data_IF_281783613723
#
_entry.id   IF_281783613723
#
_cell.length_a   1.000
_cell.length_b   1.000
_cell.length_c   1.000
_cell.angle_alpha   90.00
_cell.angle_beta   90.00
_cell.angle_gamma   90.00
#
_symmetry.space_group_name_H-M   'P 1'
#
loop_
_entity.id
_entity.type
_entity.pdbx_description
1 polymer ?
#
# COMPACT_ATOMS: atom_id res chain seq x y z
N UNK A 1 -3.65 -12.48 -20.76
CA UNK A 1 -2.58 -11.92 -19.76
C UNK A 1 -2.30 -10.11 -20.24
N UNK A 2 -2.72 -9.06 -19.33
CA UNK A 2 -2.88 -8.10 -19.55
C UNK A 2 -1.50 -7.28 -18.72
N UNK A 3 -0.77 -6.22 -19.67
CA UNK A 3 0.47 -5.73 -19.14
C UNK A 3 0.54 -4.26 -19.24
N UNK A 4 0.94 -3.71 -18.11
CA UNK A 4 0.05 -2.26 -17.59
C UNK A 4 2.22 -1.67 -17.77
N UNK A 5 2.16 -0.43 -18.61
CA UNK A 5 2.85 -0.05 -19.00
C UNK A 5 3.21 0.97 -17.26
N UNK A 6 4.57 1.60 -17.27
CA UNK A 6 4.63 2.47 -16.38
C UNK A 6 3.91 3.53 -16.34
N UNK A 7 3.56 4.26 -15.52
CA UNK A 7 3.21 5.15 -14.99
C UNK A 7 1.45 5.61 -14.85
N UNK A 8 1.14 4.32 -15.47
CA UNK A 8 -0.56 4.17 -15.36
C UNK A 8 -1.10 3.38 -14.45
N UNK A 9 -2.63 4.65 -14.01
CA UNK A 9 -3.31 4.07 -12.87
C UNK A 9 -3.96 2.75 -13.24
N UNK A 10 -4.05 2.48 -12.33
CA UNK A 10 -4.15 0.82 -12.50
C UNK A 10 -5.20 0.28 -11.39
N UNK A 11 -6.65 -0.32 -11.18
CA UNK A 11 -7.15 -0.96 -9.99
C UNK A 11 -7.90 -2.77 -10.37
N UNK A 12 -7.39 -3.12 -9.98
CA UNK A 12 -8.35 -4.48 -9.61
C UNK A 12 -9.43 -4.57 -8.84
N UNK A 13 -11.06 -4.96 -9.89
CA UNK A 13 -11.88 -5.38 -9.08
C UNK A 13 -12.16 -6.97 -9.26
N UNK A 14 -13.24 -7.27 -8.63
CA UNK A 14 -13.98 -8.22 -9.01
C UNK A 14 -15.12 -7.94 -9.62
N UNK A 15 -15.01 -9.36 -11.24
CA UNK A 15 -16.22 -8.53 -12.13
C UNK A 15 -17.02 -9.88 -11.78
N UNK A 16 -17.00 -10.47 -11.14
CA UNK A 16 -17.83 -12.25 -10.46
C UNK A 16 -18.14 -11.70 -8.93
N UNK A 17 -19.97 -11.98 -8.79
CA UNK A 17 -20.08 -11.72 -7.25
C UNK A 17 -19.97 -13.80 -6.82
N UNK A 18 -19.79 -14.68 -7.22
CA UNK A 18 -19.67 -15.79 -7.09
C UNK A 18 -18.47 -16.40 -7.08
N UNK A 19 -17.29 -15.84 -7.48
CA UNK A 19 -15.97 -16.29 -7.70
C UNK A 19 -15.02 -15.28 -6.99
N UNK A 20 -14.16 -16.11 -6.38
CA UNK A 20 -12.81 -15.22 -5.66
C UNK A 20 -12.08 -14.65 -6.59
N UNK A 21 -11.82 -13.02 -6.66
CA UNK A 21 -10.66 -12.31 -7.66
C UNK A 21 -9.13 -12.98 -6.51
N UNK A 22 -8.39 -13.46 -7.64
CA UNK A 22 -6.77 -13.86 -6.85
C UNK A 22 -6.06 -13.16 -7.96
N UNK A 23 -5.03 -12.37 -6.94
CA UNK A 23 -4.54 -11.38 -7.72
C UNK A 23 -2.76 -11.69 -6.97
N UNK A 24 -1.91 -12.25 -8.18
CA UNK A 24 -1.03 -12.96 -7.89
C UNK A 24 0.22 -12.20 -8.42
N UNK A 25 0.71 -11.48 -7.03
CA UNK A 25 2.22 -10.17 -7.10
C UNK A 25 3.23 -11.11 -7.01
N UNK A 26 4.21 -10.67 -7.96
CA UNK A 26 5.42 -11.12 -7.98
C UNK A 26 6.21 -9.57 -7.16
N UNK A 27 7.51 -10.49 -6.78
CA UNK A 27 8.46 -9.39 -6.04
C UNK A 27 9.55 -9.58 -6.95
N UNK A 28 9.66 -7.77 -6.55
CA UNK A 28 11.24 -8.03 -7.64
C UNK A 28 12.28 -8.70 -6.94
N UNK A 29 12.92 -10.09 -7.44
CA UNK A 29 13.98 -10.87 -7.13
C UNK A 29 15.00 -9.82 -6.62
N UNK A 30 15.47 -8.54 -7.06
CA UNK A 30 16.99 -7.56 -6.38
C UNK A 30 15.85 -7.07 -4.91
N UNK A 31 14.97 -6.62 -4.68
CA UNK A 31 14.07 -5.65 -3.80
C UNK A 31 13.11 -6.89 -2.96
N UNK A 32 13.69 -8.17 -2.79
CA UNK A 32 12.28 -8.84 -2.70
C UNK A 32 12.24 -8.75 -1.14
N UNK A 33 12.99 -8.55 -0.27
CA UNK A 33 13.22 -8.33 1.15
C UNK A 33 12.38 -7.07 1.75
N UNK A 34 12.45 -6.13 0.45
CA UNK A 34 12.24 -4.72 1.04
C UNK A 34 10.50 -5.13 0.95
N UNK A 35 10.33 -5.54 -0.85
CA UNK A 35 8.80 -5.38 -0.51
C UNK A 35 7.86 -6.47 -0.26
N UNK A 36 8.64 -7.94 0.23
CA UNK A 36 8.06 -8.81 1.52
C UNK A 36 7.56 -7.84 2.81
N UNK A 37 8.49 -6.96 3.23
CA UNK A 37 8.16 -6.58 4.28
C UNK A 37 7.44 -5.30 4.23
N UNK A 38 6.98 -4.66 3.43
CA UNK A 38 6.19 -3.77 3.15
C UNK A 38 4.52 -4.54 2.93
N UNK A 39 4.85 -5.79 2.44
CA UNK A 39 3.15 -6.35 2.09
C UNK A 39 2.75 -6.70 3.53
N UNK A 40 3.89 -7.60 4.31
CA UNK A 40 4.08 -7.85 5.22
C UNK A 40 3.20 -6.77 6.41
N UNK A 41 3.89 -6.01 6.52
CA UNK A 41 3.29 -4.74 7.23
C UNK A 41 2.44 -4.29 6.74
N UNK A 42 1.64 -4.27 5.44
CA UNK A 42 0.44 -3.44 4.84
C UNK A 42 -0.75 -4.00 5.22
N UNK A 43 -0.96 -5.61 4.92
CA UNK A 43 -1.67 -6.78 5.14
C UNK A 43 -1.86 -6.83 6.68
N UNK A 44 -0.74 -7.13 7.26
CA UNK A 44 -0.67 -7.35 9.00
C UNK A 44 -1.91 -6.30 9.29
N UNK A 45 -1.40 -5.20 9.23
CA UNK A 45 -1.61 -3.94 9.56
C UNK A 45 -3.15 -3.52 9.64
N UNK A 46 -3.74 -4.16 8.47
CA UNK A 46 -5.00 -4.23 7.65
C UNK A 46 -5.60 -5.40 8.68
N UNK A 47 -5.76 -6.66 8.56
CA UNK A 47 -5.94 -7.70 9.04
C UNK A 47 -6.40 -7.26 10.63
N UNK A 48 -5.20 -6.21 11.07
CA UNK A 48 -5.41 -5.86 12.60
C UNK A 48 -6.56 -4.85 13.26
N UNK A 49 -6.61 -4.09 12.06
CA UNK A 49 -7.75 -3.23 11.94
C UNK A 49 -9.04 -3.91 11.53
N UNK A 50 -9.04 -5.04 10.88
CA UNK A 50 -10.12 -5.66 10.86
C UNK A 50 -10.87 -6.78 11.60
N UNK A 51 -9.53 -7.34 12.70
CA UNK A 51 -9.81 -7.76 14.06
C UNK A 51 -10.25 -7.19 15.03
N UNK A 52 -9.79 -5.61 15.03
CA UNK A 52 -10.04 -4.86 16.11
C UNK A 52 -11.28 -4.25 15.67
N UNK A 53 -12.27 -4.54 14.41
CA UNK A 53 -13.35 -3.44 14.06
C UNK A 53 -13.00 -1.84 13.97
N UNK A 54 -11.62 -1.64 13.64
CA UNK A 54 -11.84 -0.59 13.55
C UNK A 54 -11.18 0.22 12.11
N UNK A 55 -11.77 1.30 11.40
CA UNK A 55 -10.82 1.71 10.29
C UNK A 55 -9.87 1.89 10.49
N UNK A 56 -9.10 1.42 9.66
CA UNK A 56 -7.08 1.98 9.25
C UNK A 56 -7.27 3.28 9.10
N UNK A 57 -6.21 3.85 9.76
CA UNK A 57 -5.79 5.32 9.66
C UNK A 57 -5.22 5.47 8.03
N UNK A 58 -5.89 6.56 7.48
CA UNK A 58 -5.04 6.87 6.27
C UNK A 58 -3.81 7.12 6.48
N UNK A 59 -3.32 7.66 7.17
CA UNK A 59 -1.75 8.39 7.62
C UNK A 59 -1.05 7.35 7.57
N UNK A 60 -0.96 5.81 8.57
CA UNK A 60 -0.20 4.54 8.42
C UNK A 60 -0.51 3.75 7.38
N UNK A 61 -1.56 4.09 6.42
CA UNK A 61 -1.79 3.29 5.20
C UNK A 61 -0.81 4.28 4.33
N UNK A 62 -0.60 5.55 3.89
CA UNK A 62 0.37 6.65 3.22
C UNK A 62 1.90 6.36 3.47
N UNK A 63 2.05 5.76 5.26
CA UNK A 63 3.48 6.02 5.41
C UNK A 63 4.13 4.21 5.05
N UNK A 64 3.12 3.60 4.86
CA UNK A 64 3.35 2.48 4.02
C UNK A 64 3.47 2.27 2.75
N UNK A 65 2.90 2.70 2.10
CA UNK A 65 3.42 3.21 0.48
C UNK A 65 4.05 4.13 0.20
N UNK A 66 4.54 5.02 0.68
CA UNK A 66 5.54 5.48 1.01
C UNK A 66 6.81 5.44 1.31
N UNK A 67 6.82 3.94 1.81
CA UNK A 67 8.08 3.01 1.99
C UNK A 67 8.36 2.16 0.73
N UNK A 68 7.51 1.74 -0.37
CA UNK A 68 7.62 0.83 -1.32
C UNK A 68 7.39 2.20 -2.48
N UNK A 69 7.25 3.34 -1.96
CA UNK A 69 6.83 4.51 -3.54
C UNK A 69 5.45 3.53 -4.14
N UNK A 70 5.01 3.50 -3.93
CA UNK A 70 3.54 3.18 -4.08
C UNK A 70 2.29 3.98 -4.03
N UNK A 71 2.68 5.09 -4.79
CA UNK A 71 1.39 6.43 -4.75
C UNK A 71 0.18 5.92 -5.29
N UNK A 72 -0.99 6.02 -3.81
CA UNK A 72 -2.06 6.04 -4.36
C UNK A 72 -2.77 6.90 -5.12
N UNK A 73 -3.22 6.12 -6.70
CA UNK A 73 -3.96 7.18 -7.72
C UNK A 73 -4.93 8.24 -7.08
N UNK A 74 -4.54 9.24 -7.58
CA UNK A 74 -5.70 10.57 -7.80
C UNK A 74 -6.50 10.46 -9.10
N UNK A 75 -7.43 10.29 -9.67
CA UNK A 75 -7.84 9.89 -10.63
C UNK A 75 -7.93 11.37 -11.22
N UNK A 76 -7.29 12.46 -12.09
CA UNK A 76 -7.55 13.16 -12.76
C UNK A 76 -8.67 13.27 -13.90
N UNK A 77 -9.20 14.90 -14.08
CA UNK A 77 -10.08 15.14 -14.92
C UNK A 77 -9.56 15.47 -16.37
N UNK A 78 -10.40 15.48 -17.15
CA UNK A 78 -9.79 15.85 -18.81
C UNK A 78 -8.29 15.07 -19.24
N UNK A 79 -7.67 14.66 -18.89
CA UNK A 79 -6.58 13.66 -19.70
C UNK A 79 -5.67 14.19 -18.98
N UNK A 80 -5.59 15.05 -17.69
CA UNK A 80 -4.59 15.41 -17.36
C UNK A 80 -3.26 14.37 -16.23
N UNK A 81 -3.49 13.04 -17.11
CA UNK A 81 -2.63 11.87 -15.91
C UNK A 81 -1.34 12.22 -15.92
N UNK A 82 -0.38 12.57 -16.57
CA UNK A 82 1.04 13.27 -16.00
C UNK A 82 0.81 14.14 -14.72
N UNK A 83 -0.19 15.03 -14.73
CA UNK A 83 -0.44 16.15 -13.56
C UNK A 83 -0.95 15.48 -12.41
N UNK A 84 -1.56 14.14 -12.28
CA UNK A 84 -2.15 13.21 -11.70
C UNK A 84 -1.16 12.48 -11.22
N UNK A 85 -0.30 12.18 -11.87
CA UNK A 85 1.05 11.13 -11.02
C UNK A 85 1.84 11.91 -10.08
N UNK A 86 2.03 13.08 -10.76
CA UNK A 86 2.64 13.92 -9.55
C UNK A 86 1.96 14.57 -8.20
N UNK A 87 0.96 14.87 -8.41
CA UNK A 87 -0.33 14.86 -7.28
C UNK A 87 -0.67 14.20 -6.54
N UNK A 88 -0.50 12.81 -7.38
CA UNK A 88 -0.72 11.40 -6.06
C UNK A 88 0.62 11.37 -5.14
N UNK A 89 1.98 11.28 -5.86
CA UNK A 89 2.86 11.61 -5.46
C UNK A 89 3.50 12.20 -4.06
N UNK A 90 3.44 13.77 -4.45
CA UNK A 90 3.21 15.03 -3.72
C UNK A 90 2.41 14.88 -2.42
N UNK A 91 0.75 13.75 -2.41
CA UNK A 91 0.29 13.57 -1.75
C UNK A 91 0.53 12.42 -0.90
N UNK A 92 1.29 11.69 -1.36
CA UNK A 92 2.00 10.27 -0.70
C UNK A 92 2.42 11.43 0.37
N UNK A 93 3.79 11.57 -0.61
CA UNK A 93 5.07 12.17 0.54
C UNK A 93 4.38 13.18 1.52
N UNK A 94 3.42 14.33 1.48
CA UNK A 94 2.97 14.98 2.45
C UNK A 94 1.92 14.18 3.69
N UNK A 95 1.38 13.28 3.32
CA UNK A 95 0.64 12.37 4.50
C UNK A 95 1.45 11.64 4.98
N UNK A 96 2.22 10.87 4.15
CA UNK A 96 3.46 10.17 5.16
C UNK A 96 4.00 10.27 5.74
N UNK A 97 4.58 12.13 5.92
CA UNK A 97 5.36 12.76 6.61
C UNK A 97 4.66 13.30 7.82
N UNK A 98 3.03 13.50 7.99
CA UNK A 98 2.74 13.60 8.90
C UNK A 98 2.35 12.35 9.82
N UNK A 99 2.54 11.50 9.08
CA UNK A 99 1.77 10.31 9.68
C UNK A 99 3.33 10.12 10.59
N UNK A 100 4.39 10.11 9.89
CA UNK A 100 5.41 9.81 10.77
C UNK A 100 6.15 10.43 11.79
N UNK A 101 6.26 11.74 11.58
CA UNK A 101 6.81 12.73 12.30
C UNK A 101 5.67 13.55 13.25
N UNK A 102 4.25 13.60 12.91
CA UNK A 102 3.45 14.25 13.93
C UNK A 102 2.44 13.06 14.54
N UNK A 103 2.04 11.88 13.89
CA UNK A 103 1.28 10.69 14.78
C UNK A 103 2.18 9.71 15.27
N UNK A 104 3.72 9.50 14.74
CA UNK A 104 4.58 8.12 15.32
C UNK A 104 4.28 7.24 14.25
N UNK A 105 3.68 7.11 13.47
CA UNK A 105 3.89 6.15 12.71
C UNK A 105 4.73 5.75 11.88
N UNK A 106 5.19 4.32 11.75
CA UNK A 106 6.12 3.55 11.41
C UNK A 106 6.06 2.77 10.14
N UNK A 107 7.40 2.95 8.75
CA UNK A 107 6.84 2.25 8.17
C UNK A 107 7.24 0.39 8.32
N UNK A 108 7.98 0.13 9.20
CA UNK A 108 7.99 -1.00 9.65
C UNK A 108 7.96 -1.76 10.99
N UNK A 109 6.96 -2.83 11.34
CA UNK A 109 6.87 -2.83 13.02
C UNK A 109 7.19 -4.60 12.54
N UNK A 110 8.09 -4.73 13.61
CA UNK A 110 8.79 -6.37 13.93
C UNK A 110 8.08 -6.94 14.06
N UNK A 111 6.55 -7.31 14.31
CA UNK A 111 6.28 -8.18 15.17
C UNK A 111 5.26 -8.76 13.21
N UNK A 112 4.98 -7.68 12.17
CA UNK A 112 4.65 -8.44 10.87
C UNK A 112 5.65 -9.22 10.15
N UNK A 113 6.81 -9.56 10.44
CA UNK A 113 7.76 -10.21 9.49
C UNK A 113 9.19 -10.69 10.53
N UNK A 114 8.81 -10.57 11.44
CA UNK A 114 9.70 -11.26 12.56
C UNK A 114 9.34 -12.44 12.55
N UNK A 115 9.81 -13.74 12.78
CA UNK A 115 9.18 -15.48 13.05
C UNK A 115 9.10 -15.59 14.37
N UNK A 116 9.24 -15.04 15.09
CA UNK A 116 9.24 -14.83 16.82
C UNK A 116 8.31 -14.23 17.58
N UNK A 117 7.40 -13.92 17.32
CA UNK A 117 6.36 -12.71 18.20
C UNK A 117 4.99 -13.06 17.53
N UNK A 118 4.57 -14.22 17.37
CA UNK A 118 3.15 -15.22 17.14
C UNK A 118 3.48 -16.27 18.66
N UNK A 119 3.62 -15.24 19.24
CA UNK A 119 2.70 -15.06 21.35
C UNK A 119 1.64 -14.56 21.78
N UNK A 120 0.83 -14.48 21.17
CA UNK A 120 -0.43 -14.56 22.51
C UNK A 120 -1.77 -14.72 21.35
#
# INVERSE_FOLDING_TARGET
>A
MATLGPNRYHRFENASETEDLKINIQLDPEDYENEARFFRNFFGYLSDCKQAKTPPSIFQLFVFLHSADTPLAVPMPFGLEGVGIWVSWLLMIAVAFIGRYVLGYQSNYPEYYSPGNKTK
#
